data_IF_042053157562
#
_entry.id   IF_042053157562
#
_cell.length_a   1.000
_cell.length_b   1.000
_cell.length_c   1.000
_cell.angle_alpha   90.00
_cell.angle_beta   90.00
_cell.angle_gamma   90.00
#
_symmetry.space_group_name_H-M   'P 1'
#
loop_
_entity.id
_entity.type
_entity.pdbx_description
1 polymer ?
#
# COMPACT_ATOMS: atom_id res chain seq x y z
N UNK A 1 -36.12 -35.90 -45.67
CA UNK A 1 -35.87 -34.13 -45.32
C UNK A 1 -34.85 -34.49 -44.04
N UNK A 2 -33.90 -33.68 -43.79
CA UNK A 2 -32.42 -33.71 -42.76
C UNK A 2 -32.12 -32.06 -42.85
N UNK A 3 -32.91 -31.96 -41.53
CA UNK A 3 -32.43 -30.82 -40.57
C UNK A 3 -30.94 -30.58 -39.89
N UNK A 4 -30.39 -29.52 -40.42
CA UNK A 4 -28.67 -29.18 -40.52
C UNK A 4 -29.50 -27.71 -39.27
N UNK A 5 -29.10 -28.88 -37.69
CA UNK A 5 -28.93 -27.68 -37.07
C UNK A 5 -27.30 -26.68 -37.29
N UNK A 6 -27.31 -25.67 -37.26
CA UNK A 6 -26.22 -24.50 -37.26
C UNK A 6 -25.98 -24.46 -35.54
N UNK A 7 -24.74 -24.65 -35.30
CA UNK A 7 -23.93 -24.51 -34.14
C UNK A 7 -23.49 -22.35 -34.12
N UNK A 8 -24.32 -22.18 -33.83
CA UNK A 8 -23.19 -20.69 -33.64
C UNK A 8 -22.70 -20.62 -32.97
N UNK A 9 -21.08 -21.06 -33.16
CA UNK A 9 -19.92 -20.72 -32.13
C UNK A 9 -19.86 -19.07 -31.95
N UNK A 10 -20.28 -18.76 -30.68
CA UNK A 10 -20.09 -17.41 -30.32
C UNK A 10 -18.74 -17.71 -29.84
N UNK A 11 -17.95 -16.48 -30.82
CA UNK A 11 -16.24 -16.56 -30.42
C UNK A 11 -16.41 -15.16 -29.33
N UNK A 12 -16.05 -15.09 -28.32
CA UNK A 12 -15.83 -14.36 -27.75
C UNK A 12 -15.17 -13.21 -28.15
N UNK A 13 -15.25 -12.06 -28.24
CA UNK A 13 -14.45 -11.18 -28.81
C UNK A 13 -13.36 -11.09 -27.94
N UNK A 14 -12.22 -11.30 -27.67
CA UNK A 14 -11.01 -11.22 -26.79
C UNK A 14 -11.14 -8.91 -27.50
N UNK A 15 -11.66 -8.44 -26.40
CA UNK A 15 -10.65 -6.91 -26.50
C UNK A 15 -9.42 -7.37 -26.45
N UNK A 16 -8.90 -6.30 -27.79
CA UNK A 16 -7.76 -6.34 -28.03
C UNK A 16 -6.76 -5.46 -26.75
N UNK A 17 -5.61 -5.50 -26.33
CA UNK A 17 -5.07 -4.55 -25.24
C UNK A 17 -5.15 -3.34 -25.56
N UNK A 18 -5.12 -1.93 -24.62
CA UNK A 18 -5.52 -0.68 -24.74
C UNK A 18 -4.39 -0.58 -25.06
N UNK A 19 -4.08 0.40 -26.06
CA UNK A 19 -2.89 1.01 -26.50
C UNK A 19 -2.13 1.71 -25.39
N UNK A 20 -2.66 2.21 -24.32
CA UNK A 20 -2.32 3.48 -23.29
C UNK A 20 -3.01 2.62 -21.98
N UNK A 21 -2.07 2.67 -21.06
CA UNK A 21 -2.96 2.60 -19.85
C UNK A 21 -2.36 3.69 -18.90
N UNK A 22 -3.04 4.22 -17.70
CA UNK A 22 -3.01 4.94 -17.15
C UNK A 22 -3.14 4.64 -15.70
N UNK A 23 -1.75 4.82 -14.62
CA UNK A 23 -1.94 4.16 -13.49
C UNK A 23 -1.79 5.23 -12.47
N UNK A 24 -2.97 5.78 -12.16
CA UNK A 24 -2.76 6.83 -10.65
C UNK A 24 -2.40 6.32 -9.88
N UNK A 25 -1.45 7.15 -8.99
CA UNK A 25 -0.64 7.01 -7.79
C UNK A 25 -1.61 7.95 -6.98
N UNK A 26 -2.22 8.20 -6.61
CA UNK A 26 -3.04 8.95 -5.23
C UNK A 26 -2.25 9.08 -3.91
N UNK A 27 -0.73 9.64 -4.13
CA UNK A 27 0.24 10.40 -3.30
C UNK A 27 1.36 11.36 -4.57
N UNK A 28 2.16 11.60 -3.50
CA UNK A 28 3.36 11.95 -4.46
C UNK A 28 4.41 11.49 -4.94
N UNK A 29 5.12 11.74 -5.69
CA UNK A 29 6.68 10.57 -5.85
C UNK A 29 7.40 9.88 -5.15
N UNK A 30 7.70 8.67 -5.08
CA UNK A 30 8.71 7.87 -3.84
C UNK A 30 7.99 7.24 -2.66
N UNK A 31 7.16 7.61 -2.58
CA UNK A 31 5.78 6.51 -1.69
C UNK A 31 5.27 5.34 -2.17
N UNK A 32 4.89 4.45 -1.32
CA UNK A 32 4.61 3.05 -1.38
C UNK A 32 3.16 2.82 -2.47
N UNK A 33 2.30 4.06 -3.05
CA UNK A 33 1.42 3.58 -3.86
C UNK A 33 2.43 3.61 -5.57
N UNK A 34 3.24 4.85 -5.44
CA UNK A 34 4.11 4.89 -6.89
C UNK A 34 4.89 3.75 -7.05
N UNK A 35 5.50 2.88 -6.09
CA UNK A 35 5.91 1.60 -6.06
C UNK A 35 4.70 0.51 -6.57
N UNK A 36 3.96 0.78 -6.58
CA UNK A 36 2.81 0.08 -6.88
C UNK A 36 2.38 -0.12 -7.92
N UNK A 37 2.43 1.18 -8.63
CA UNK A 37 1.98 1.73 -10.26
C UNK A 37 3.14 1.72 -11.08
N UNK A 38 4.62 1.66 -10.19
CA UNK A 38 5.82 0.93 -11.04
C UNK A 38 6.20 -0.11 -10.88
N UNK A 39 5.86 -1.24 -10.33
CA UNK A 39 5.64 -2.82 -10.48
C UNK A 39 4.97 -3.51 -11.08
N UNK A 40 3.90 -2.47 -11.38
CA UNK A 40 2.50 -2.67 -12.21
C UNK A 40 2.98 -2.72 -13.48
N UNK A 41 3.09 -1.21 -14.03
CA UNK A 41 4.03 -1.46 -14.99
C UNK A 41 5.13 -1.85 -15.82
N UNK A 42 6.38 -2.82 -14.83
CA UNK A 42 7.34 -3.70 -14.84
C UNK A 42 6.30 -5.51 -15.30
N UNK A 43 5.85 -5.47 -14.20
CA UNK A 43 4.74 -6.43 -14.44
C UNK A 43 4.21 -6.85 -16.53
N UNK A 44 3.26 -5.75 -16.53
CA UNK A 44 2.79 -5.51 -17.62
C UNK A 44 4.14 -5.70 -18.95
N UNK A 45 5.06 -5.04 -18.71
CA UNK A 45 6.45 -4.86 -19.90
C UNK A 45 6.72 -6.78 -20.06
N UNK A 46 6.69 -7.49 -18.75
CA UNK A 46 7.15 -8.43 -18.45
C UNK A 46 6.38 -9.89 -19.99
N UNK A 47 5.16 -9.37 -19.91
CA UNK A 47 3.83 -10.64 -20.53
C UNK A 47 4.38 -10.24 -22.05
N UNK A 48 5.00 -11.58 -22.65
CA UNK A 48 4.33 -11.41 -24.13
C UNK A 48 3.32 -10.95 -24.93
N UNK A 49 2.76 -9.80 -24.72
CA UNK A 49 1.88 -9.62 -24.94
C UNK A 49 1.76 -8.37 -26.53
N UNK A 50 1.44 -9.14 -27.65
CA UNK A 50 1.05 -7.88 -28.52
C UNK A 50 -0.31 -7.64 -28.78
N UNK A 51 -0.65 -6.01 -28.92
CA UNK A 51 0.43 -4.92 -29.20
C UNK A 51 1.37 -4.57 -27.26
N UNK A 52 2.12 -4.45 -27.00
CA UNK A 52 3.22 -3.98 -26.16
C UNK A 52 2.01 -2.58 -25.22
N UNK A 53 1.52 -3.23 -23.86
CA UNK A 53 0.99 -2.50 -23.75
C UNK A 53 1.66 -1.21 -22.71
N UNK A 54 1.57 -0.34 -22.88
CA UNK A 54 2.44 1.19 -22.72
C UNK A 54 1.11 1.56 -21.15
N UNK A 55 1.61 1.44 -19.83
CA UNK A 55 1.49 1.97 -18.98
C UNK A 55 1.92 3.17 -18.32
N UNK A 56 1.38 4.32 -18.55
CA UNK A 56 1.61 5.35 -17.82
C UNK A 56 1.38 5.62 -16.50
N UNK A 57 2.40 6.09 -15.66
CA UNK A 57 2.09 6.86 -14.23
C UNK A 57 1.66 7.95 -13.99
N UNK A 58 0.80 8.48 -13.50
CA UNK A 58 0.22 9.88 -13.03
C UNK A 58 0.07 9.71 -11.58
N UNK A 59 0.26 11.40 -11.14
CA UNK A 59 -0.46 11.52 -9.85
C UNK A 59 -1.03 12.20 -9.43
N UNK A 60 -1.82 11.56 -8.63
CA UNK A 60 -3.14 12.93 -7.85
C UNK A 60 -3.57 13.09 -6.86
N UNK A 61 -2.28 13.18 -6.23
CA UNK A 61 -2.19 13.71 -4.55
C UNK A 61 -3.43 14.44 -3.55
N UNK A 62 -3.53 14.22 -2.40
CA UNK A 62 -4.55 14.65 -1.53
C UNK A 62 -5.37 14.18 -1.30
N UNK A 63 -5.50 14.43 0.59
CA UNK A 63 -6.08 13.95 1.25
C UNK A 63 -6.29 12.38 1.69
N UNK A 64 -5.08 11.84 1.59
CA UNK A 64 -4.26 10.69 1.27
C UNK A 64 -5.21 9.65 0.32
N UNK A 65 -5.51 10.06 -1.05
CA UNK A 65 -6.06 9.20 -2.02
C UNK A 65 -7.54 9.84 -1.84
N UNK A 66 -8.06 10.49 -0.91
CA UNK A 66 -9.59 10.69 -1.07
C UNK A 66 -9.68 11.76 -2.41
N UNK A 67 -8.81 12.65 -3.16
CA UNK A 67 -9.20 13.09 -4.17
C UNK A 67 -9.38 12.08 -5.42
N UNK A 68 -8.33 10.92 -5.58
CA UNK A 68 -8.37 10.22 -6.54
C UNK A 68 -9.57 9.09 -6.27
N UNK A 69 -10.01 9.14 -4.87
CA UNK A 69 -11.06 8.04 -4.86
C UNK A 69 -12.59 8.85 -5.04
N UNK A 70 -12.54 10.10 -4.84
CA UNK A 70 -13.67 11.02 -5.94
C UNK A 70 -13.66 11.07 -6.68
N UNK A 71 -12.37 11.30 -7.43
CA UNK A 71 -12.99 11.80 -9.02
C UNK A 71 -13.00 10.27 -9.60
N UNK A 72 -12.56 9.29 -9.47
CA UNK A 72 -12.71 8.30 -9.88
C UNK A 72 -14.38 7.77 -9.91
N UNK A 73 -14.74 7.83 -8.28
CA UNK A 73 -16.07 7.23 -8.57
C UNK A 73 -17.13 8.18 -8.91
N UNK A 74 -17.01 9.64 -9.60
CA UNK A 74 -17.87 10.54 -9.57
C UNK A 74 -17.93 10.83 -10.95
N UNK A 75 -16.13 11.29 -11.34
CA UNK A 75 -15.99 11.84 -13.00
C UNK A 75 -15.82 10.02 -13.64
N UNK A 76 -14.98 9.48 -13.65
CA UNK A 76 -14.36 8.69 -14.64
C UNK A 76 -14.34 7.36 -14.38
N UNK A 77 -15.80 7.02 -14.18
CA UNK A 77 -16.66 5.76 -13.35
C UNK A 77 -16.30 4.75 -14.21
N UNK A 78 -16.04 4.68 -15.75
CA UNK A 78 -16.33 3.85 -16.67
C UNK A 78 -15.06 3.78 -17.82
N UNK A 79 -13.89 4.60 -17.06
CA UNK A 79 -12.67 4.46 -18.20
C UNK A 79 -12.26 3.00 -18.01
N UNK A 80 -11.81 2.27 -19.06
CA UNK A 80 -11.79 0.79 -18.77
C UNK A 80 -10.18 0.82 -18.67
N UNK A 81 -9.10 1.51 -19.17
CA UNK A 81 -7.85 1.84 -19.13
C UNK A 81 -7.34 2.94 -17.94
N UNK A 82 -7.74 3.08 -16.86
CA UNK A 82 -7.34 3.32 -15.36
C UNK A 82 -7.19 3.00 -14.32
N UNK A 83 -6.31 2.42 -13.84
CA UNK A 83 -5.69 1.99 -12.81
C UNK A 83 -5.22 3.07 -11.84
N UNK A 84 -5.73 2.70 -10.23
CA UNK A 84 -5.73 3.29 -9.51
C UNK A 84 -5.10 2.21 -8.46
N UNK A 85 -3.04 2.99 -7.90
CA UNK A 85 -3.20 2.23 -6.54
C UNK A 85 -3.76 2.82 -5.39
N UNK A 86 -3.52 1.40 -4.23
CA UNK A 86 -3.81 1.31 -3.34
C UNK A 86 -3.03 0.44 -1.94
N UNK A 87 -3.47 0.87 -1.31
CA UNK A 87 -2.88 0.24 0.22
C UNK A 87 -3.24 -0.12 1.26
N UNK A 88 -3.02 -0.58 2.15
CA UNK A 88 -3.63 -1.25 3.46
C UNK A 88 -4.38 0.38 4.06
N UNK A 89 -3.74 1.58 3.63
CA UNK A 89 -3.77 3.24 3.96
C UNK A 89 -5.32 3.25 3.56
N UNK A 90 -5.76 2.67 2.37
CA UNK A 90 -6.71 3.57 1.58
C UNK A 90 -7.57 2.25 2.15
N UNK A 91 -8.02 1.25 2.76
CA UNK A 91 -8.86 0.09 3.23
C UNK A 91 -9.13 0.90 4.60
N UNK A 92 -7.60 1.22 5.28
CA UNK A 92 -7.88 1.76 6.61
C UNK A 92 -8.58 3.47 6.39
N UNK A 93 -8.42 4.30 6.07
CA UNK A 93 -9.35 5.46 5.16
C UNK A 93 -10.89 4.59 4.99
N UNK A 94 -10.86 4.15 4.18
CA UNK A 94 -12.19 3.59 4.19
C UNK A 94 -13.13 3.12 5.57
N UNK A 95 -12.57 2.07 6.25
CA UNK A 95 -13.37 2.18 7.39
C UNK A 95 -13.18 3.39 8.60
N UNK A 96 -12.39 4.52 8.31
CA UNK A 96 -12.59 5.53 9.16
C UNK A 96 -13.51 6.13 8.68
N UNK A 97 -14.10 5.99 7.54
CA UNK A 97 -15.01 7.05 6.90
C UNK A 97 -14.44 8.29 6.38
N UNK A 98 -13.24 7.97 5.95
CA UNK A 98 -12.23 9.30 5.39
C UNK A 98 -12.78 9.76 4.31
N UNK A 99 -13.20 8.59 3.43
CA UNK A 99 -14.18 9.30 1.98
C UNK A 99 -15.29 9.38 2.11
N UNK A 100 -15.99 9.68 2.90
CA UNK A 100 -17.14 10.14 3.19
C UNK A 100 -18.54 8.75 3.24
N UNK A 101 -18.87 8.56 2.18
CA UNK A 101 -20.57 7.73 2.34
C UNK A 101 -19.36 6.29 1.61
N UNK A 102 -18.63 6.72 1.59
CA UNK A 102 -17.82 5.61 -0.10
C UNK A 102 -17.33 4.18 1.22
N UNK A 103 -17.76 3.12 -0.10
CA UNK A 103 -17.41 1.69 1.02
C UNK A 103 -16.10 1.01 0.22
N UNK A 104 -16.13 -0.10 -0.15
CA UNK A 104 -15.17 -0.62 -0.46
C UNK A 104 -15.88 -1.65 -1.60
N UNK A 105 -16.94 -1.46 -1.86
CA UNK A 105 -17.68 -1.69 -3.14
C UNK A 105 -18.51 -0.71 -4.26
N UNK A 106 -17.97 0.53 -3.50
CA UNK A 106 -17.50 1.62 -4.92
C UNK A 106 -16.56 1.76 -5.63
N UNK A 107 -15.72 0.24 -5.78
CA UNK A 107 -14.81 0.20 -6.84
C UNK A 107 -14.57 -1.29 -7.24
N UNK A 108 -14.04 -1.24 -8.57
CA UNK A 108 -13.99 -2.85 -8.63
C UNK A 108 -12.19 -3.13 -8.91
N UNK A 109 -12.29 -4.40 -7.56
CA UNK A 109 -10.61 -4.29 -7.21
C UNK A 109 -10.08 -5.61 -8.08
N UNK A 110 -9.32 -5.19 -8.69
CA UNK A 110 -8.65 -5.78 -9.86
C UNK A 110 -7.17 -6.80 -9.48
N UNK A 111 -6.61 -6.36 -8.95
CA UNK A 111 -5.37 -6.97 -7.84
C UNK A 111 -4.51 -6.44 -7.10
N UNK A 112 -4.05 -7.62 -6.11
CA UNK A 112 -3.33 -7.54 -4.95
C UNK A 112 -1.88 -8.32 -5.84
N UNK A 113 -0.30 -7.46 -5.66
CA UNK A 113 0.58 -7.51 -6.40
C UNK A 113 1.54 -8.12 -5.09
N UNK A 114 1.18 -7.80 -4.01
CA UNK A 114 2.22 -8.04 -3.02
C UNK A 114 1.79 -7.39 -1.28
N UNK A 115 2.64 -8.31 -0.56
CA UNK A 115 2.69 -7.82 0.70
C UNK A 115 3.68 -7.01 1.10
N UNK A 116 3.70 -6.62 1.91
CA UNK A 116 3.94 -4.91 2.46
C UNK A 116 4.20 -5.09 4.68
N UNK A 117 4.99 -4.78 5.18
CA UNK A 117 4.57 -4.50 6.52
C UNK A 117 5.18 -2.93 7.44
N UNK A 118 4.56 -2.77 8.42
CA UNK A 118 4.99 -1.28 8.97
C UNK A 118 6.29 -1.71 9.51
N UNK A 119 7.15 -0.03 9.33
CA UNK A 119 8.83 -0.61 9.86
C UNK A 119 8.12 1.06 10.81
N UNK A 120 9.52 0.92 12.38
CA UNK A 120 10.47 2.14 12.68
C UNK A 120 11.17 2.20 12.00
N UNK A 121 11.94 3.30 11.90
CA UNK A 121 13.22 3.78 11.63
C UNK A 121 13.81 4.78 11.89
N UNK A 122 15.04 5.28 11.96
CA UNK A 122 15.75 6.30 12.14
C UNK A 122 16.72 6.49 11.40
N UNK A 123 18.06 7.85 11.71
CA UNK A 123 18.98 8.16 10.61
C UNK A 123 20.15 6.79 10.93
N UNK A 124 20.50 6.27 10.44
CA UNK A 124 21.97 5.85 10.72
C UNK A 124 22.75 6.16 12.35
N UNK A 125 22.72 7.40 11.89
CA UNK A 125 24.31 8.16 13.14
C UNK A 125 22.84 8.48 13.96
N UNK A 126 22.02 8.11 14.61
CA UNK A 126 21.07 8.08 16.04
C UNK A 126 21.46 7.43 16.91
N UNK A 127 21.17 8.16 18.22
CA UNK A 127 21.80 7.51 19.15
C UNK A 127 20.42 6.33 19.75
N UNK A 128 19.50 6.59 18.91
CA UNK A 128 18.66 5.22 18.92
C UNK A 128 18.64 4.15 18.63
N UNK A 129 19.36 2.95 19.20
CA UNK A 129 19.49 1.72 18.09
C UNK A 129 18.76 1.16 18.26
N UNK A 130 17.77 1.00 19.46
CA UNK A 130 16.96 -0.66 19.22
C UNK A 130 14.99 0.34 19.41
N UNK A 131 14.68 -0.88 19.66
CA UNK A 131 12.99 0.22 19.61
C UNK A 131 13.05 0.27 20.87
N UNK A 132 13.67 -0.18 22.26
CA UNK A 132 13.19 0.12 23.55
C UNK A 132 14.45 1.45 23.82
N UNK A 133 15.31 1.52 23.04
CA UNK A 133 15.60 3.08 23.28
C UNK A 133 14.67 4.22 22.97
N UNK A 134 13.98 3.94 21.11
CA UNK A 134 12.84 4.85 21.57
C UNK A 134 11.92 5.17 22.14
N UNK A 135 11.59 3.91 22.82
CA UNK A 135 10.37 3.92 23.70
C UNK A 135 10.85 4.39 24.94
N UNK A 136 12.22 4.29 25.43
CA UNK A 136 12.70 5.09 26.38
C UNK A 136 12.85 6.63 26.56
N UNK A 137 12.85 6.96 25.17
CA UNK A 137 13.19 8.33 24.86
C UNK A 137 11.60 8.80 25.27
N UNK A 138 10.69 8.16 24.32
CA UNK A 138 9.20 8.71 24.51
C UNK A 138 8.86 8.83 25.67
N UNK A 139 9.00 7.78 26.99
CA UNK A 139 8.91 8.28 27.82
C UNK A 139 9.19 9.30 28.88
N UNK A 140 10.71 9.50 28.61
CA UNK A 140 11.53 10.33 29.15
C UNK A 140 10.91 12.03 28.57
N UNK A 141 11.24 12.35 27.36
CA UNK A 141 11.12 13.53 26.78
C UNK A 141 10.43 13.36 25.32
N UNK A 142 8.87 13.09 25.41
CA UNK A 142 8.25 12.32 24.24
C UNK A 142 8.26 13.81 23.38
N UNK A 143 8.25 15.37 23.94
CA UNK A 143 8.28 16.55 23.09
C UNK A 143 9.65 16.74 22.24
N UNK A 144 10.83 15.93 22.19
CA UNK A 144 11.88 15.94 21.42
C UNK A 144 12.26 15.01 20.56
N UNK A 145 11.05 13.81 20.42
CA UNK A 145 11.25 13.41 19.10
C UNK A 145 9.63 13.68 18.31
N UNK A 146 10.24 14.10 16.79
CA UNK A 146 9.45 14.18 16.05
C UNK A 146 9.48 12.46 15.15
N UNK A 147 7.84 12.83 15.25
CA UNK A 147 7.79 11.15 14.31
C UNK A 147 6.95 11.31 13.05
N UNK A 148 7.47 11.32 11.90
CA UNK A 148 7.17 11.53 10.34
C UNK A 148 6.29 10.42 10.01
N UNK A 149 5.63 10.56 9.30
CA UNK A 149 4.28 9.87 9.22
C UNK A 149 3.89 10.43 7.62
N UNK A 150 3.73 9.51 7.02
CA UNK A 150 2.66 10.16 5.98
C UNK A 150 0.96 9.66 5.69
N UNK A 151 0.52 10.75 6.14
CA UNK A 151 -1.08 11.76 6.15
C UNK A 151 -0.62 11.88 7.76
N UNK A 152 -2.15 12.40 7.42
CA UNK A 152 -2.56 12.79 9.29
C UNK A 152 -2.71 11.82 10.46
N UNK A 153 -2.79 12.58 11.85
CA UNK A 153 -3.55 11.84 12.82
C UNK A 153 -5.11 10.88 11.95
N UNK A 154 -4.49 9.92 12.42
CA UNK A 154 -5.58 8.47 11.96
C UNK A 154 -4.99 7.87 10.79
N UNK A 155 -3.80 8.46 10.30
CA UNK A 155 -3.45 7.82 8.84
C UNK A 155 -3.06 6.14 9.44
N UNK A 156 -2.41 5.28 8.14
CA UNK A 156 -1.97 3.92 8.73
C UNK A 156 -0.65 4.15 9.55
N UNK A 157 0.51 5.12 9.00
CA UNK A 157 1.49 5.36 10.03
C UNK A 157 1.74 5.43 11.18
N UNK A 158 0.99 6.51 11.38
CA UNK A 158 0.66 7.13 12.85
C UNK A 158 -0.27 6.06 13.37
N UNK A 159 -1.18 5.25 13.22
CA UNK A 159 -1.96 4.30 13.75
C UNK A 159 -0.52 2.78 14.13
N UNK A 160 0.24 2.56 13.25
CA UNK A 160 1.76 1.86 13.54
C UNK A 160 1.86 2.26 15.39
N UNK A 161 2.19 3.58 14.85
CA UNK A 161 3.45 3.94 16.02
C UNK A 161 2.71 4.13 17.39
N UNK A 162 0.86 4.53 17.21
CA UNK A 162 0.10 4.48 18.41
C UNK A 162 -0.20 3.64 19.01
N UNK A 163 -0.21 2.19 18.20
CA UNK A 163 -0.34 0.95 18.83
C UNK A 163 1.18 0.93 19.44
N UNK A 164 2.07 0.40 19.20
CA UNK A 164 3.49 0.24 19.73
C UNK A 164 3.55 1.02 20.75
N UNK A 165 3.29 2.48 20.94
CA UNK A 165 3.64 3.42 21.74
C UNK A 165 2.54 2.92 23.14
N UNK A 166 1.29 2.53 22.35
CA UNK A 166 0.10 1.53 23.40
C UNK A 166 0.94 0.77 23.97
N UNK A 167 1.02 -0.57 23.12
CA UNK A 167 1.33 -1.44 23.58
C UNK A 167 2.78 -1.40 25.04
N UNK A 168 3.67 -0.43 24.76
CA UNK A 168 4.39 -0.24 25.56
C UNK A 168 4.19 0.39 26.77
N UNK A 169 3.22 1.10 27.07
CA UNK A 169 2.20 2.19 28.63
C UNK A 169 2.48 3.62 27.99
N UNK A 170 2.58 3.96 26.92
CA UNK A 170 2.84 4.97 26.42
C UNK A 170 1.50 5.67 25.64
N UNK A 171 0.83 6.97 26.14
CA UNK A 171 -0.09 7.54 26.50
C UNK A 171 -0.13 7.83 24.32
N UNK A 172 -0.88 7.24 23.44
CA UNK A 172 -0.34 8.27 21.78
C UNK A 172 -0.48 9.54 21.84
N UNK A 173 -1.57 10.17 22.92
CA UNK A 173 -1.78 11.32 22.54
C UNK A 173 -0.55 11.96 23.23
N UNK A 174 0.80 11.52 23.79
CA UNK A 174 1.54 12.68 23.83
C UNK A 174 2.52 12.80 23.14
N UNK A 175 2.76 11.83 21.67
CA UNK A 175 3.55 11.60 20.84
C UNK A 175 3.68 12.72 19.76
N UNK A 176 4.71 13.00 19.85
CA UNK A 176 4.40 14.44 18.12
C UNK A 176 4.71 13.78 16.88
N UNK A 177 3.95 14.25 15.88
CA UNK A 177 3.44 13.59 14.73
C UNK A 177 3.96 14.92 13.81
N UNK A 178 4.45 14.71 12.41
CA UNK A 178 4.92 15.87 11.37
C UNK A 178 3.89 15.10 10.22
N UNK A 179 2.93 15.62 10.01
CA UNK A 179 2.17 14.99 8.46
C UNK A 179 2.85 15.26 7.09
N UNK A 180 2.83 14.12 7.03
CA UNK A 180 3.96 14.46 5.16
C UNK A 180 3.01 13.43 4.24
N UNK A 181 2.92 14.16 2.91
CA UNK A 181 1.85 13.23 1.79
C UNK A 181 2.47 11.97 1.31
N UNK A 182 3.75 11.69 1.70
CA UNK A 182 3.98 10.09 1.75
C UNK A 182 5.06 9.99 2.21
N UNK A 183 5.61 8.39 1.96
CA UNK A 183 6.55 7.70 2.81
C UNK A 183 7.62 8.54 2.28
N UNK A 184 8.26 8.21 0.77
CA UNK A 184 9.51 9.57 0.20
C UNK A 184 9.74 10.69 0.78
N UNK A 185 9.06 11.22 1.30
CA UNK A 185 9.07 12.89 2.02
C UNK A 185 9.33 13.09 3.29
N UNK A 186 8.46 11.52 4.03
CA UNK A 186 8.97 11.72 5.40
C UNK A 186 10.29 11.03 4.98
N UNK A 187 11.03 10.01 4.62
CA UNK A 187 12.55 9.38 4.84
C UNK A 187 13.30 10.56 4.21
N UNK A 188 12.76 11.49 3.56
CA UNK A 188 13.60 12.91 3.44
C UNK A 188 13.53 14.15 4.33
N UNK A 189 12.82 13.93 5.32
CA UNK A 189 12.51 14.64 5.91
C UNK A 189 13.48 13.88 7.45
N UNK A 190 13.49 12.93 7.53
CA UNK A 190 14.67 12.45 8.39
C UNK A 190 15.71 12.74 7.79
N UNK A 191 15.96 12.08 6.77
CA UNK A 191 17.57 12.67 6.46
C UNK A 191 18.27 13.71 6.43
N UNK A 192 17.05 14.85 6.31
CA UNK A 192 17.25 16.29 6.45
C UNK A 192 17.39 16.68 8.46
N UNK A 193 16.60 15.69 9.03
CA UNK A 193 17.14 16.03 10.67
C UNK A 193 15.68 16.95 10.91
N UNK A 194 14.27 17.40 9.85
CA UNK A 194 13.59 17.10 10.57
C UNK A 194 12.63 17.19 11.75
N UNK A 195 12.79 15.43 11.67
CA UNK A 195 12.22 14.51 12.32
C UNK A 195 13.40 13.09 12.38
N UNK A 196 12.97 12.85 13.99
CA UNK A 196 14.07 11.71 14.74
C UNK A 196 13.76 10.24 13.82
N UNK A 197 12.39 10.19 13.78
CA UNK A 197 11.76 9.26 13.78
C UNK A 197 11.21 8.60 12.45
N UNK A 198 10.81 8.15 11.45
CA UNK A 198 9.85 7.36 10.60
C UNK A 198 9.15 6.21 10.73
N UNK A 199 7.74 6.57 11.09
CA UNK A 199 6.88 5.48 10.99
C UNK A 199 6.31 5.35 9.78
N UNK A 200 6.44 4.37 8.53
CA UNK A 200 6.54 4.11 7.41
C UNK A 200 6.56 2.53 7.13
N UNK A 201 6.79 2.31 5.81
CA UNK A 201 6.46 0.73 5.44
C UNK A 201 7.90 0.30 4.27
N UNK A 202 8.37 -1.13 4.89
CA UNK A 202 9.32 -1.97 4.81
C UNK A 202 9.86 -1.52 3.51
N UNK A 203 8.94 -2.00 2.81
CA UNK A 203 9.32 -1.44 1.10
C UNK A 203 10.26 0.14 0.40
N UNK A 204 9.37 1.21 1.32
CA UNK A 204 9.74 2.31 1.37
C UNK A 204 11.44 2.09 2.23
N UNK A 205 11.64 1.99 3.60
CA UNK A 205 12.42 1.70 3.91
C UNK A 205 14.15 1.32 2.69
N UNK A 206 13.29 -0.07 2.42
CA UNK A 206 14.17 -0.39 0.82
C UNK A 206 14.66 0.09 0.29
N UNK A 207 13.57 1.16 -0.30
CA UNK A 207 14.17 1.94 -1.28
C UNK A 207 14.34 3.03 -1.52
N UNK A 208 13.67 3.80 -0.41
CA UNK A 208 14.37 5.16 -0.17
C UNK A 208 15.49 5.49 0.54
N UNK A 209 16.12 4.52 1.27
CA UNK A 209 17.18 5.02 1.65
C UNK A 209 18.17 4.44 0.88
N UNK A 210 19.33 5.34 0.68
CA UNK A 210 20.65 4.74 0.61
C UNK A 210 21.46 3.98 1.14
N UNK A 211 22.71 3.31 0.80
CA UNK A 211 22.41 2.07 1.79
C UNK A 211 23.51 2.38 2.90
N UNK A 212 23.23 2.40 4.06
CA UNK A 212 23.85 2.63 5.06
C UNK A 212 23.28 3.95 6.13
N UNK A 213 22.50 4.76 5.44
CA UNK A 213 21.74 6.12 5.53
C UNK A 213 20.79 6.06 6.65
N UNK A 214 19.87 4.90 7.23
CA UNK A 214 19.33 4.89 7.96
C UNK A 214 19.30 3.47 8.65
N UNK A 215 18.24 3.26 9.82
CA UNK A 215 18.55 2.18 10.64
C UNK A 215 17.11 1.33 10.83
N UNK A 216 16.62 0.53 10.41
CA UNK A 216 15.39 0.02 11.19
C UNK A 216 15.61 -0.80 12.18
N UNK A 217 14.66 -0.12 13.10
CA UNK A 217 14.84 -0.33 14.73
C UNK A 217 13.91 -1.61 14.89
N UNK A 218 12.76 -1.46 14.02
CA UNK A 218 11.85 -2.82 14.29
C UNK A 218 10.90 -3.23 12.58
N UNK A 219 10.53 -4.25 12.85
CA UNK A 219 9.45 -4.27 11.93
C UNK A 219 8.27 -4.45 12.24
N UNK A 220 7.04 -4.67 11.96
CA UNK A 220 5.58 -5.42 12.61
C UNK A 220 5.12 -6.15 11.62
N UNK A 221 6.26 -7.17 11.39
CA UNK A 221 5.55 -8.21 11.11
C UNK A 221 5.74 -9.56 12.16
N UNK A 222 5.21 -10.84 12.00
CA UNK A 222 5.15 -11.87 13.00
C UNK A 222 6.72 -12.34 13.24
N UNK A 223 7.36 -12.12 11.59
CA UNK A 223 8.47 -12.92 11.99
C UNK A 223 9.38 -12.20 11.29
N UNK A 224 11.01 -11.97 11.39
CA UNK A 224 11.93 -11.14 10.75
C UNK A 224 11.63 -11.10 9.01
N UNK A 225 11.41 -10.22 8.37
CA UNK A 225 11.34 -9.96 7.30
C UNK A 225 12.77 -10.42 6.26
N UNK A 226 12.48 -11.75 4.90
CA UNK A 226 13.81 -11.85 4.32
C UNK A 226 14.33 -11.20 3.74
N UNK A 227 15.66 -11.19 3.19
CA UNK A 227 16.14 -10.09 2.04
C UNK A 227 16.73 -9.18 3.11
N UNK A 228 16.93 -7.92 2.18
CA UNK A 228 17.69 -6.68 3.20
C UNK A 228 17.63 -6.24 4.64
N UNK A 229 16.24 -6.81 5.12
CA UNK A 229 15.80 -6.59 6.20
C UNK A 229 15.78 -7.75 7.66
N UNK A 230 16.57 -8.66 6.76
CA UNK A 230 16.89 -10.06 7.46
C UNK A 230 17.56 -9.89 9.07
N UNK A 231 17.91 -8.94 9.18
CA UNK A 231 18.68 -8.74 10.27
C UNK A 231 17.79 -7.46 11.29
N UNK A 232 17.04 -7.12 11.12
CA UNK A 232 16.19 -6.48 11.37
C UNK A 232 15.05 -7.28 12.83
N UNK A 233 15.00 -6.99 13.67
CA UNK A 233 14.14 -7.53 14.87
C UNK A 233 12.86 -7.16 13.99
N UNK A 234 11.63 -8.16 14.79
CA UNK A 234 10.09 -7.94 15.05
C UNK A 234 10.49 -6.74 15.64
N UNK A 235 8.97 -6.19 16.35
CA UNK A 235 8.43 -5.16 17.36
C UNK A 235 8.23 -6.63 18.53
N UNK A 236 7.67 -8.07 18.32
CA UNK A 236 7.34 -8.81 18.70
C UNK A 236 9.15 -9.45 19.57
N UNK A 237 9.98 -9.77 18.77
CA UNK A 237 11.12 -9.79 19.32
C UNK A 237 12.03 -8.64 20.60
N UNK A 238 11.27 -8.06 20.43
CA UNK A 238 11.50 -6.81 21.45
C UNK A 238 10.60 -6.47 22.70
N UNK A 239 9.37 -7.09 22.65
CA UNK A 239 8.32 -7.17 23.87
C UNK A 239 7.26 -6.17 23.53
N UNK A 240 7.51 -6.04 22.18
CA UNK A 240 5.97 -4.97 22.26
C UNK A 240 5.06 -5.85 20.69
N UNK A 241 4.07 -6.28 21.41
CA UNK A 241 3.32 -7.09 20.49
C UNK A 241 2.30 -6.34 19.40
N UNK A 242 2.64 -5.78 18.19
CA UNK A 242 2.35 -5.22 17.50
C UNK A 242 2.93 -5.59 15.66
N UNK A 243 1.51 -6.33 15.03
CA UNK A 243 1.84 -6.65 13.75
C UNK A 243 0.94 -5.87 12.78
N UNK A 244 1.50 -5.13 11.90
CA UNK A 244 1.10 -4.69 10.86
C UNK A 244 1.29 -5.22 9.31
N UNK A 245 0.29 -6.20 9.04
CA UNK A 245 0.75 -6.71 7.43
C UNK A 245 -0.26 -5.23 6.62
N UNK A 246 0.42 -5.27 5.27
CA UNK A 246 -0.24 -4.23 4.38
C UNK A 246 -0.18 -4.88 2.98
N UNK A 247 -1.39 -4.80 2.19
CA UNK A 247 -1.66 -5.30 0.99
C UNK A 247 -1.28 -3.89 0.02
N UNK A 248 -0.88 -4.00 -1.32
CA UNK A 248 -0.51 -3.38 -2.35
C UNK A 248 -0.87 -4.14 -3.52
N UNK A 249 -2.08 -3.11 -4.37
CA UNK A 249 -2.47 -3.19 -5.36
C UNK A 249 -3.30 -2.47 -5.93
N UNK A 250 -4.18 -2.32 -7.16
CA UNK A 250 -5.13 -1.83 -7.82
C UNK A 250 -6.32 -1.86 -7.67
N UNK A 251 -7.13 -0.98 -8.54
CA UNK A 251 -8.80 -1.04 -8.16
C UNK A 251 -8.88 -0.06 -9.85
N UNK A 252 -10.58 0.01 -10.26
CA UNK A 252 -10.62 0.82 -11.30
C UNK A 252 -12.04 1.13 -10.63
N UNK A 253 -12.83 2.14 -11.48
CA UNK A 253 -13.85 2.59 -11.81
C UNK A 253 -15.46 1.84 -11.42
N UNK A 254 -16.67 2.30 -10.63
CA UNK A 254 -17.13 1.49 -10.45
C UNK A 254 -18.19 1.01 -11.63
N UNK A 255 -17.95 1.69 -12.76
CA UNK A 255 -19.04 1.39 -14.18
C UNK A 255 -17.94 0.84 -15.12
N UNK A 256 -16.81 0.36 -14.97
CA UNK A 256 -16.23 -0.05 -15.63
C UNK A 256 -17.32 -1.11 -16.50
N UNK A 257 -17.00 -1.61 -17.66
CA UNK A 257 -17.93 -2.70 -18.22
C UNK A 257 -16.70 -4.29 -17.45
N UNK A 258 -17.85 -5.09 -17.52
CA UNK A 258 -17.50 -6.58 -17.42
C UNK A 258 -16.58 -6.87 -17.95
N UNK A 259 -16.28 -6.74 -19.36
CA UNK A 259 -15.52 -7.12 -20.26
C UNK A 259 -13.87 -6.74 -19.98
N UNK A 260 -14.00 -5.67 -19.58
CA UNK A 260 -12.56 -4.82 -19.45
C UNK A 260 -12.22 -5.26 -17.82
N UNK A 261 -12.90 -5.04 -17.24
CA UNK A 261 -12.70 -5.29 -15.86
C UNK A 261 -12.27 -6.64 -15.67
N UNK A 262 -12.67 -7.79 -16.07
CA UNK A 262 -12.20 -9.31 -16.29
C UNK A 262 -10.80 -9.74 -17.22
N UNK A 263 -11.00 -8.44 -18.19
CA UNK A 263 -9.28 -8.66 -18.89
C UNK A 263 -8.48 -8.23 -18.24
N UNK A 264 -8.95 -7.12 -17.07
CA UNK A 264 -7.07 -6.47 -16.19
C UNK A 264 -7.23 -7.46 -15.56
N UNK A 265 -8.33 -8.26 -14.69
CA UNK A 265 -7.76 -9.25 -13.82
C UNK A 265 -7.37 -10.74 -14.69
N UNK A 266 -7.88 -11.03 -15.50
CA UNK A 266 -6.68 -12.36 -16.33
C UNK A 266 -5.77 -11.53 -16.57
N UNK A 267 -5.01 -10.65 -17.03
CA UNK A 267 -3.73 -9.60 -17.44
C UNK A 267 -3.26 -9.84 -15.75
N UNK A 268 -3.59 -9.16 -14.72
CA UNK A 268 -2.67 -9.01 -13.61
C UNK A 268 -2.55 -10.84 -12.77
N UNK A 269 -3.56 -11.61 -13.46
CA UNK A 269 -3.43 -13.16 -12.64
C UNK A 269 -1.63 -13.68 -13.74
N UNK A 270 -2.12 -13.37 -14.93
CA UNK A 270 -0.80 -13.72 -15.55
C UNK A 270 0.68 -13.13 -15.11
N UNK A 271 0.64 -11.60 -14.75
CA UNK A 271 1.46 -11.48 -14.24
C UNK A 271 2.15 -12.05 -13.28
N UNK A 272 1.22 -12.06 -11.68
CA UNK A 272 1.73 -12.71 -11.01
C UNK A 272 2.20 -13.70 -10.61
N UNK A 273 1.89 -14.75 -11.90
CA UNK A 273 2.37 -16.26 -12.30
C UNK A 273 3.99 -16.22 -12.89
N UNK A 274 4.63 -14.80 -13.62
CA UNK A 274 5.51 -14.80 -13.71
C UNK A 274 6.69 -15.05 -12.51
N UNK A 275 7.68 -15.27 -12.55
CA UNK A 275 8.77 -15.59 -12.26
C UNK A 275 9.55 -14.37 -12.08
N UNK A 276 9.54 -13.65 -13.54
CA UNK A 276 10.03 -12.25 -13.62
C UNK A 276 9.32 -11.26 -12.65
N UNK A 277 8.06 -11.77 -12.69
CA UNK A 277 7.33 -10.53 -11.66
C UNK A 277 7.66 -11.01 -10.27
N UNK A 278 7.75 -12.03 -9.93
CA UNK A 278 8.28 -12.56 -8.54
C UNK A 278 9.73 -11.42 -8.17
N UNK A 279 10.27 -11.82 -9.31
CA UNK A 279 11.92 -10.88 -8.83
C UNK A 279 11.66 -9.10 -8.68
N UNK A 280 11.14 -9.03 -9.65
CA UNK A 280 10.86 -7.38 -9.47
C UNK A 280 10.06 -6.97 -8.44
N UNK A 281 8.64 -7.83 -7.55
CA UNK A 281 8.43 -7.66 -6.66
C UNK A 281 9.22 -7.81 -5.21
N UNK A 282 10.35 -8.43 -5.42
CA UNK A 282 11.52 -8.83 -4.16
C UNK A 282 12.55 -7.72 -4.33
N UNK A 283 12.51 -7.10 -5.90
CA UNK A 283 13.41 -5.81 -6.06
C UNK A 283 12.81 -4.90 -5.63
N UNK A 284 11.76 -4.78 -5.21
CA UNK A 284 10.29 -3.77 -4.89
C UNK A 284 10.23 -3.48 -3.17
N UNK A 285 11.17 -4.51 -2.19
CA UNK A 285 10.85 -4.74 -1.04
C UNK A 285 9.74 -5.22 -0.89
N UNK A 286 8.59 -5.86 -1.96
CA UNK A 286 7.75 -6.43 -1.49
C UNK A 286 7.53 -8.36 -1.08
N UNK A 287 7.27 -8.64 -0.69
CA UNK A 287 6.76 -9.91 -0.22
C UNK A 287 5.43 -10.88 -1.07
N UNK A 288 5.93 -12.18 -1.22
CA UNK A 288 5.07 -12.83 -1.91
C UNK A 288 3.35 -12.76 -1.52
N UNK A 289 2.51 -11.83 -2.00
CA UNK A 289 1.29 -12.20 -2.09
C UNK A 289 0.63 -11.49 -3.43
N UNK A 290 -0.56 -12.46 -3.75
CA UNK A 290 -1.28 -12.26 -4.97
C UNK A 290 -2.70 -12.58 -4.86
N UNK A 291 -4.02 -11.93 -5.09
CA UNK A 291 -4.99 -11.82 -5.41
C UNK A 291 -5.92 -11.09 -6.29
N UNK A 292 -6.55 -11.78 -7.02
CA UNK A 292 -6.94 -11.09 -8.40
C UNK A 292 -8.76 -11.22 -8.19
N UNK A 293 -9.30 -9.97 -8.58
CA UNK A 293 -11.24 -10.15 -8.84
C UNK A 293 -11.71 -10.54 -8.02
N UNK A 294 -12.27 -11.58 -7.70
CA UNK A 294 -13.03 -11.79 -6.67
C UNK A 294 -12.78 -12.16 -5.11
N UNK A 295 -11.54 -12.98 -5.68
CA UNK A 295 -10.82 -13.25 -4.25
C UNK A 295 -10.14 -11.59 -3.68
N UNK A 296 -9.52 -11.11 -4.41
CA UNK A 296 -9.57 -10.06 -3.86
C UNK A 296 -10.75 -8.81 -3.34
N UNK A 297 -11.64 -9.38 -3.85
CA UNK A 297 -12.78 -8.26 -3.08
C UNK A 297 -13.11 -8.76 -1.67
N UNK A 298 -13.32 -9.89 -1.90
CA UNK A 298 -13.57 -10.49 -0.02
C UNK A 298 -12.68 -10.87 0.86
N UNK A 299 -11.43 -10.62 0.33
CA UNK A 299 -10.04 -10.21 1.34
C UNK A 299 -9.97 -8.59 1.48
N UNK A 300 -10.46 -7.76 0.35
CA UNK A 300 -10.44 -6.10 0.88
C UNK A 300 -12.10 -5.87 2.20
N UNK A 301 -13.43 -6.68 1.71
CA UNK A 301 -14.42 -6.41 2.92
C UNK A 301 -13.58 -6.87 4.07
N UNK A 302 -13.16 -7.77 4.52
CA UNK A 302 -12.61 -8.16 5.28
C UNK A 302 -11.32 -7.72 6.02
N UNK A 303 -10.93 -7.04 5.47
CA UNK A 303 -9.23 -6.13 6.02
C UNK A 303 -10.28 -4.58 6.23
N UNK A 304 -10.81 -4.31 5.53
CA UNK A 304 -11.86 -3.52 5.86
C UNK A 304 -12.56 -3.38 7.40
N UNK A 305 -13.10 -4.56 7.44
CA UNK A 305 -13.66 -4.33 8.97
C UNK A 305 -12.63 -4.49 10.33
N UNK A 306 -11.17 -5.72 9.60
CA UNK A 306 -10.03 -5.62 10.52
C UNK A 306 -9.87 -3.99 11.38
N UNK A 307 -9.29 -3.00 10.25
CA UNK A 307 -9.00 -2.08 10.45
C UNK A 307 -10.32 -1.02 11.23
N UNK A 308 -11.19 -1.22 11.01
CA UNK A 308 -12.19 -0.44 11.31
C UNK A 308 -12.22 -0.80 13.04
N UNK A 309 -12.06 -2.13 13.70
CA UNK A 309 -11.54 -2.52 14.49
C UNK A 309 -10.58 -1.59 15.52
N UNK A 310 -9.13 -1.89 14.76
CA UNK A 310 -8.19 -1.22 15.37
C UNK A 310 -8.36 0.44 15.23
N UNK A 311 -8.94 1.02 14.46
CA UNK A 311 -9.13 2.11 14.37
C UNK A 311 -10.09 2.10 15.79
N UNK A 312 -10.93 1.50 16.10
CA UNK A 312 -12.31 2.10 16.92
C UNK A 312 -11.45 1.77 18.29
N UNK A 313 -10.32 0.66 18.39
CA UNK A 313 -9.35 0.65 19.77
C UNK A 313 -8.95 2.15 20.00
N UNK A 314 -8.54 3.28 19.19
CA UNK A 314 -7.77 4.19 19.02
C UNK A 314 -8.67 5.06 19.02
N UNK A 315 -9.90 5.11 18.96
CA UNK A 315 -10.87 6.28 19.17
C UNK A 315 -10.71 6.87 18.04
N UNK A 316 -10.75 6.55 16.55
CA UNK A 316 -10.90 6.75 15.04
C UNK A 316 -11.94 6.57 14.39
N UNK A 317 -12.69 6.08 14.81
CA UNK A 317 -14.24 5.56 14.12
C UNK A 317 -14.87 7.34 14.26
N UNK A 318 -15.48 7.43 13.05
CA UNK A 318 -16.83 8.52 12.92
C UNK A 318 -17.86 8.17 12.78
#
# INVERSE_FOLDING_TARGET
MVAAALMAAAQAAHAAPPARVDCIVPSKPGGAMDLTCKLAQKGLLALPVEPSTEMRISYLPGGIGAVAWHSLISRRRAEPDTLVAFSGGSLLNLAQGKFGQATSADVRWVAALGADYGMIAVRADSDLRSLADLLAALRRHPEKVLIGVSGTIGSQDWVKMALVARQAGIDPKVLRFVALEGGGEAFTAMQAGYVQVVSGDASEATLNAPAGSIRVLAVLSERRLPGVLSEVPTAREQGVDVVWPIIRGLWMGPQVADADYARWVATFARVLATPQFARSRAAYGLYPFGLTGAALTEYVKKAVTDYGKRAGELGLMR
#
